data_IF_198293886092
#
_entry.id   IF_198293886092
#
_cell.length_a   1.000
_cell.length_b   1.000
_cell.length_c   1.000
_cell.angle_alpha   90.00
_cell.angle_beta   90.00
_cell.angle_gamma   90.00
#
_symmetry.space_group_name_H-M   'P 1'
#
loop_
_entity.id
_entity.type
_entity.pdbx_description
1 polymer ?
#
# COMPACT_ATOMS: atom_id res chain seq x y z
N UNK A 1 19.66 -24.23 -31.84
CA UNK A 1 20.80 -23.98 -32.36
C UNK A 1 20.89 -22.36 -32.38
N UNK A 2 20.67 -21.61 -31.16
CA UNK A 2 21.94 -20.50 -30.57
C UNK A 2 22.70 -19.74 -31.94
N UNK A 3 22.80 -18.54 -31.18
CA UNK A 3 22.86 -17.81 -30.27
C UNK A 3 22.98 -16.07 -30.78
N UNK A 4 21.88 -15.26 -30.76
CA UNK A 4 22.64 -13.67 -29.74
C UNK A 4 23.70 -12.84 -30.44
N UNK A 5 23.40 -11.85 -30.73
CA UNK A 5 24.22 -10.76 -30.62
C UNK A 5 23.36 -9.33 -30.51
N UNK A 6 23.11 -8.58 -29.55
CA UNK A 6 23.46 -7.06 -29.59
C UNK A 6 22.76 -6.06 -29.98
N UNK A 7 21.81 -6.01 -30.14
CA UNK A 7 21.72 -3.78 -30.08
C UNK A 7 21.07 -3.45 -28.91
N UNK A 8 21.94 -2.83 -27.72
CA UNK A 8 21.69 -2.40 -26.33
C UNK A 8 21.39 -0.81 -27.41
N UNK A 9 20.27 -0.55 -27.33
CA UNK A 9 19.67 0.78 -27.14
C UNK A 9 19.06 1.14 -26.41
N UNK A 10 19.88 1.55 -25.32
CA UNK A 10 19.39 2.74 -24.63
C UNK A 10 18.63 3.70 -24.53
N UNK A 11 17.63 3.93 -24.95
CA UNK A 11 17.11 5.20 -25.01
C UNK A 11 16.89 5.64 -24.22
N UNK A 12 17.94 6.88 -23.67
CA UNK A 12 16.97 7.69 -22.61
C UNK A 12 16.58 8.68 -23.38
N UNK A 13 15.49 8.60 -22.69
CA UNK A 13 14.29 9.34 -23.43
C UNK A 13 14.46 10.01 -22.03
N UNK A 14 14.91 11.54 -22.28
CA UNK A 14 14.87 12.88 -20.93
C UNK A 14 13.21 12.97 -20.99
N UNK A 15 13.31 12.24 -19.95
CA UNK A 15 11.92 12.99 -19.47
C UNK A 15 11.49 14.10 -19.41
N UNK A 16 11.04 15.03 -20.39
CA UNK A 16 10.68 16.09 -19.94
C UNK A 16 9.79 16.38 -19.14
N UNK A 17 10.12 16.95 -18.05
CA UNK A 17 8.85 17.42 -17.17
C UNK A 17 8.32 18.45 -17.65
N UNK A 18 6.92 17.84 -18.01
CA UNK A 18 6.31 18.77 -18.75
C UNK A 18 5.52 19.89 -16.89
N UNK A 19 6.25 20.98 -18.23
CA UNK A 19 6.41 22.26 -17.31
C UNK A 19 4.69 21.95 -15.88
N UNK A 20 5.13 22.45 -14.64
CA UNK A 20 3.93 22.63 -14.03
C UNK A 20 3.12 23.99 -14.20
N UNK A 21 2.94 24.21 -16.01
CA UNK A 21 2.42 25.36 -15.90
C UNK A 21 1.41 26.33 -15.79
N UNK A 22 0.44 25.00 -15.50
CA UNK A 22 -0.95 25.58 -15.42
C UNK A 22 -1.50 25.18 -13.82
N UNK A 23 -0.68 25.57 -12.83
CA UNK A 23 -0.69 25.54 -11.45
C UNK A 23 -0.26 26.93 -10.81
N UNK A 24 0.31 27.52 -11.86
CA UNK A 24 0.79 29.18 -10.68
C UNK A 24 -0.03 30.28 -12.04
N UNK A 25 -0.86 30.90 -11.12
CA UNK A 25 -1.85 31.96 -11.49
C UNK A 25 -0.95 33.37 -11.25
N UNK A 26 -1.39 33.98 -12.28
CA UNK A 26 -0.72 35.82 -11.94
C UNK A 26 -1.82 36.57 -11.29
N UNK A 27 -1.79 37.07 -10.89
CA UNK A 27 -2.17 37.87 -9.79
C UNK A 27 -2.14 39.44 -10.33
N UNK A 28 -2.67 39.79 -11.16
CA UNK A 28 -2.66 41.37 -12.09
C UNK A 28 -2.67 42.38 -11.45
N UNK A 29 -3.78 42.15 -9.94
CA UNK A 29 -4.12 43.24 -9.18
C UNK A 29 -2.86 43.78 -8.40
N UNK A 30 -2.16 42.49 -7.98
CA UNK A 30 -1.43 42.79 -6.92
C UNK A 30 0.43 42.63 -7.56
N UNK A 31 0.33 42.05 -9.22
CA UNK A 31 1.60 42.45 -9.42
C UNK A 31 2.13 41.15 -9.18
N UNK A 32 1.65 39.48 -8.84
CA UNK A 32 2.79 38.51 -8.26
C UNK A 32 2.21 37.04 -9.08
N UNK A 33 2.75 36.38 -9.01
CA UNK A 33 2.96 34.94 -9.38
C UNK A 33 2.07 33.84 -8.09
N UNK A 34 0.94 33.55 -7.77
CA UNK A 34 0.85 32.70 -6.97
C UNK A 34 0.86 31.11 -7.45
N UNK A 35 0.91 30.02 -6.19
CA UNK A 35 0.78 29.13 -6.28
C UNK A 35 -0.01 27.99 -4.86
N UNK A 36 -0.85 27.96 -5.09
CA UNK A 36 -1.55 26.60 -3.97
C UNK A 36 -1.28 25.63 -4.16
N UNK A 37 -1.03 24.92 -2.45
CA UNK A 37 -0.72 23.66 -2.61
C UNK A 37 -1.71 23.11 -1.76
N UNK A 38 -2.16 22.02 -1.77
CA UNK A 38 -3.15 21.15 -1.10
C UNK A 38 -2.30 20.18 0.00
N UNK A 39 -1.46 20.38 1.07
CA UNK A 39 -0.62 20.33 1.58
C UNK A 39 -1.20 19.71 3.16
N UNK A 40 -1.15 18.13 3.14
CA UNK A 40 -1.88 17.10 4.49
C UNK A 40 -1.35 18.22 5.96
N UNK A 41 -2.23 18.69 6.57
CA UNK A 41 -1.69 19.50 7.77
C UNK A 41 -0.67 18.90 9.00
N UNK A 42 -1.03 17.70 8.89
CA UNK A 42 0.79 16.35 9.20
C UNK A 42 2.28 16.96 9.12
N UNK A 43 2.40 17.90 7.58
CA UNK A 43 3.42 18.73 7.40
C UNK A 43 3.52 20.03 7.91
N UNK A 44 2.63 20.81 8.29
CA UNK A 44 2.87 21.67 8.20
C UNK A 44 3.67 22.23 9.58
N UNK A 45 3.76 21.34 10.73
CA UNK A 45 4.82 21.31 11.88
C UNK A 45 6.30 21.37 11.00
N UNK A 46 6.42 20.64 10.27
CA UNK A 46 7.82 20.65 9.96
C UNK A 46 8.00 21.00 8.73
N UNK A 47 7.00 22.19 7.79
CA UNK A 47 7.68 23.17 6.96
C UNK A 47 7.68 24.55 7.66
N UNK A 48 6.91 24.78 8.72
CA UNK A 48 6.51 25.91 9.27
C UNK A 48 8.55 26.26 10.53
N UNK A 49 8.43 24.33 11.19
CA UNK A 49 9.70 24.56 11.61
C UNK A 49 9.30 24.96 13.57
N UNK A 50 10.51 25.10 14.27
CA UNK A 50 10.23 26.26 15.86
C UNK A 50 10.80 27.23 15.13
N UNK A 51 9.69 28.29 15.72
CA UNK A 51 10.14 29.67 15.98
C UNK A 51 9.78 30.03 14.09
N UNK A 52 9.01 29.57 13.38
CA UNK A 52 9.26 29.63 12.14
C UNK A 52 10.43 29.78 10.94
N UNK A 53 11.52 29.47 11.58
CA UNK A 53 12.88 29.12 11.24
C UNK A 53 12.89 28.33 9.70
N UNK A 54 12.17 27.23 9.35
CA UNK A 54 12.34 26.67 8.10
C UNK A 54 11.75 27.04 7.26
N UNK A 55 10.69 27.79 7.61
CA UNK A 55 9.64 28.74 6.74
C UNK A 55 10.52 30.27 6.32
N UNK A 56 10.71 30.64 7.18
CA UNK A 56 11.94 31.64 6.94
C UNK A 56 12.68 31.71 6.26
N UNK A 57 13.56 30.42 6.38
CA UNK A 57 14.52 30.20 5.26
C UNK A 57 13.98 29.83 4.15
N UNK A 58 12.84 29.22 3.63
CA UNK A 58 12.27 28.38 2.48
C UNK A 58 11.77 29.70 1.90
N UNK A 59 11.56 30.96 2.34
CA UNK A 59 10.91 32.15 2.01
C UNK A 59 12.44 33.00 1.26
N UNK A 60 13.64 32.70 2.41
CA UNK A 60 14.22 33.67 2.11
C UNK A 60 15.59 32.91 0.75
N UNK A 61 15.11 31.78 0.89
CA UNK A 61 16.45 31.19 -0.18
C UNK A 61 15.27 31.10 -1.43
N UNK A 62 14.42 31.16 -1.52
CA UNK A 62 13.16 30.88 -2.76
C UNK A 62 12.85 32.73 -3.34
N UNK A 63 13.20 33.42 -2.60
CA UNK A 63 12.56 35.12 -2.22
C UNK A 63 11.07 34.87 -2.77
N UNK A 64 10.27 33.83 -2.17
CA UNK A 64 8.61 33.93 -2.06
C UNK A 64 8.25 34.23 -0.59
N UNK A 65 6.78 33.96 -0.90
CA UNK A 65 5.93 34.28 0.51
C UNK A 65 5.32 33.18 1.16
N UNK A 66 5.41 32.17 2.10
CA UNK A 66 4.80 31.34 2.03
C UNK A 66 3.52 31.44 3.37
N UNK A 67 2.41 31.10 3.10
CA UNK A 67 1.15 31.57 3.87
C UNK A 67 0.60 30.15 3.91
N UNK A 68 0.77 29.72 5.30
CA UNK A 68 0.05 28.83 6.11
C UNK A 68 -1.85 28.94 6.36
N UNK A 69 -2.58 28.16 6.17
CA UNK A 69 -4.10 28.26 6.50
C UNK A 69 -3.69 28.29 8.40
N UNK A 70 -4.89 28.79 9.01
CA UNK A 70 -4.91 29.22 10.35
C UNK A 70 -5.70 27.81 10.50
N UNK A 71 -5.45 27.35 11.92
CA UNK A 71 -6.06 26.07 12.48
C UNK A 71 -7.17 25.64 12.44
N UNK A 72 -7.90 26.44 12.20
CA UNK A 72 -9.65 26.29 12.28
C UNK A 72 -10.34 26.37 10.93
N UNK A 73 -9.40 27.57 9.58
CA UNK A 73 -9.45 27.28 8.43
C UNK A 73 -9.27 25.90 7.37
N UNK A 74 -10.02 25.20 6.58
CA UNK A 74 -9.72 24.58 5.81
C UNK A 74 -9.21 25.24 4.17
N UNK A 75 -7.98 25.04 4.41
CA UNK A 75 -7.42 25.92 2.87
C UNK A 75 -5.91 25.34 2.18
N UNK A 76 -5.28 25.77 1.37
CA UNK A 76 -4.10 25.96 1.10
C UNK A 76 -2.90 26.13 0.97
N UNK A 77 -1.73 25.86 1.25
CA UNK A 77 -0.65 27.11 1.57
C UNK A 77 -0.76 27.42 0.15
N UNK A 78 -0.25 28.54 0.41
CA UNK A 78 0.06 29.50 -0.91
C UNK A 78 1.29 29.93 -0.65
N UNK A 79 2.05 30.06 -1.92
CA UNK A 79 3.43 30.42 -2.57
C UNK A 79 3.23 31.61 -3.52
N UNK A 80 3.75 32.51 -2.91
CA UNK A 80 3.42 33.90 -3.69
C UNK A 80 4.64 34.87 -3.53
N UNK A 81 5.30 35.48 -5.26
CA UNK A 81 6.29 36.08 -5.40
C UNK A 81 6.26 36.73 -6.75
N UNK A 82 7.12 37.81 -7.00
CA UNK A 82 6.74 38.64 -8.14
C UNK A 82 7.27 38.04 -9.25
N UNK A 83 8.11 36.83 -9.72
CA UNK A 83 8.54 35.81 -10.26
C UNK A 83 8.07 34.56 -10.48
N UNK A 84 7.54 33.85 -11.60
CA UNK A 84 7.20 32.45 -11.66
C UNK A 84 8.20 31.26 -11.15
N UNK A 85 9.74 31.72 -11.31
CA UNK A 85 10.38 30.54 -11.16
C UNK A 85 11.18 30.38 -9.90
N UNK A 86 10.39 32.05 -9.31
CA UNK A 86 11.15 31.64 -7.59
C UNK A 86 9.66 30.62 -6.74
N UNK A 87 7.98 30.79 -7.67
CA UNK A 87 7.13 30.23 -6.70
C UNK A 87 7.72 28.88 -7.40
N UNK A 88 8.23 28.36 -8.52
CA UNK A 88 8.44 27.01 -9.07
C UNK A 88 9.10 26.30 -7.77
N UNK A 89 10.75 26.99 -7.61
CA UNK A 89 11.74 26.42 -6.83
C UNK A 89 11.26 26.39 -5.44
N UNK A 90 10.00 27.67 -4.61
CA UNK A 90 9.52 27.17 -3.49
C UNK A 90 9.10 25.89 -3.70
N UNK A 91 8.16 25.81 -4.58
CA UNK A 91 6.93 24.45 -4.72
C UNK A 91 8.11 23.32 -4.56
N UNK A 92 8.85 23.17 -5.09
CA UNK A 92 9.89 21.95 -5.44
C UNK A 92 10.56 21.81 -4.13
N UNK A 93 10.81 23.03 -3.15
CA UNK A 93 11.67 22.56 -2.17
C UNK A 93 10.44 21.65 -1.56
N UNK A 94 9.26 22.48 -1.29
CA UNK A 94 8.54 21.80 -0.24
C UNK A 94 7.78 20.49 -0.36
N UNK A 95 7.59 20.08 -1.62
CA UNK A 95 7.56 18.72 -2.34
C UNK A 95 8.76 18.09 -2.09
N UNK A 96 10.00 17.88 -2.16
CA UNK A 96 10.96 17.22 -1.36
C UNK A 96 11.14 17.28 0.16
N UNK A 97 10.58 18.50 0.46
CA UNK A 97 10.25 18.03 2.39
C UNK A 97 9.38 17.08 2.66
N UNK A 98 8.45 17.41 1.96
CA UNK A 98 6.69 16.23 2.11
C UNK A 98 7.07 15.21 1.45
N UNK A 99 7.88 15.08 0.81
CA UNK A 99 7.95 13.75 0.32
C UNK A 99 8.63 12.78 1.67
N UNK A 100 10.06 13.32 1.55
CA UNK A 100 11.28 13.10 2.92
C UNK A 100 10.06 12.52 4.16
N UNK A 101 9.38 13.64 4.58
CA UNK A 101 9.19 13.41 6.08
C UNK A 101 7.66 12.18 5.60
N UNK A 102 6.80 12.22 4.47
CA UNK A 102 6.15 10.77 4.27
C UNK A 102 6.60 9.55 4.40
N UNK A 103 7.72 9.62 3.53
CA UNK A 103 8.50 8.22 3.91
C UNK A 103 9.35 7.96 5.44
N UNK A 104 9.02 8.85 5.92
CA UNK A 104 8.96 8.64 7.57
C UNK A 104 7.83 8.49 8.63
N UNK A 105 6.57 8.19 7.66
CA UNK A 105 5.30 8.12 8.44
C UNK A 105 4.70 6.45 8.52
N UNK A 106 4.08 6.20 9.66
CA UNK A 106 3.52 4.82 9.43
C UNK A 106 2.34 4.79 8.58
N UNK A 107 2.38 3.67 7.75
CA UNK A 107 1.37 3.07 6.57
C UNK A 107 -0.13 3.49 7.46
N UNK A 108 -1.21 4.60 6.71
CA UNK A 108 -2.01 4.64 7.05
C UNK A 108 -3.54 3.98 6.41
N UNK A 109 -2.96 3.61 4.81
CA UNK A 109 -4.00 2.65 4.25
C UNK A 109 -2.90 1.49 3.52
N UNK A 110 -3.84 0.70 3.03
CA UNK A 110 -3.55 -0.24 1.94
C UNK A 110 -4.65 -0.78 1.11
N UNK A 111 -4.15 -0.68 -0.06
CA UNK A 111 -5.12 -1.35 -1.21
C UNK A 111 -5.28 -3.08 -0.94
N UNK A 112 -6.07 -3.29 -1.02
CA UNK A 112 -6.07 -4.83 -0.56
C UNK A 112 -6.94 -5.53 -1.49
N UNK A 113 -7.35 -7.52 -1.96
CA UNK A 113 -8.31 -8.20 -2.20
C UNK A 113 -8.74 -8.73 -1.32
N UNK A 114 -9.86 -8.86 -0.40
CA UNK A 114 -9.65 -9.78 0.24
C UNK A 114 -10.17 -11.14 -0.20
N UNK A 115 -9.95 -12.42 0.64
CA UNK A 115 -10.10 -13.57 0.18
C UNK A 115 -11.35 -14.01 0.79
N UNK A 116 -11.88 -14.33 2.36
CA UNK A 116 -12.94 -14.60 2.91
C UNK A 116 -13.78 -13.94 3.29
N UNK A 117 -14.20 -12.76 2.63
CA UNK A 117 -15.06 -12.01 2.69
C UNK A 117 -16.57 -12.45 2.36
N UNK A 118 -16.44 -13.03 1.00
CA UNK A 118 -18.01 -13.62 0.45
C UNK A 118 -18.58 -14.63 1.62
N UNK A 119 -19.76 -14.70 1.52
CA UNK A 119 -20.70 -15.92 1.89
C UNK A 119 -20.69 -16.97 1.03
N UNK A 120 -20.49 -17.20 -0.44
CA UNK A 120 -20.09 -18.02 -0.80
C UNK A 120 -19.56 -19.55 -0.56
N UNK A 121 -20.20 -20.62 -0.93
CA UNK A 121 -19.86 -22.41 -0.65
C UNK A 121 -17.93 -22.10 -0.90
N UNK A 122 -18.00 -21.86 -1.76
CA UNK A 122 -16.36 -21.25 -2.18
C UNK A 122 -15.57 -21.31 -0.91
N UNK A 123 -15.87 -19.85 -0.07
CA UNK A 123 -15.47 -19.21 0.85
C UNK A 123 -15.39 -19.43 1.82
N UNK A 124 -16.50 -20.10 1.81
CA UNK A 124 -16.68 -21.20 3.26
C UNK A 124 -16.02 -22.60 3.54
N UNK A 125 -15.44 -22.80 2.28
CA UNK A 125 -14.69 -23.97 2.07
C UNK A 125 -13.17 -23.61 2.56
N UNK A 126 -12.66 -22.45 1.92
CA UNK A 126 -11.41 -21.77 2.09
C UNK A 126 -11.28 -22.04 3.51
N UNK A 127 -12.28 -20.98 4.45
CA UNK A 127 -12.29 -20.64 5.77
C UNK A 127 -11.91 -22.19 6.39
N UNK A 128 -12.45 -23.17 6.00
CA UNK A 128 -12.79 -24.52 6.98
C UNK A 128 -11.26 -24.72 6.37
N UNK A 129 -10.42 -25.27 5.44
CA UNK A 129 -9.58 -25.43 5.32
C UNK A 129 -8.10 -24.64 5.84
N UNK A 130 -7.85 -23.02 5.58
CA UNK A 130 -7.85 -22.60 6.74
C UNK A 130 -7.31 -22.74 8.37
N UNK A 131 -8.67 -23.12 8.79
CA UNK A 131 -9.00 -23.34 10.36
C UNK A 131 -8.23 -24.48 10.41
N UNK A 132 -8.13 -25.83 9.68
CA UNK A 132 -7.35 -27.12 9.22
C UNK A 132 -5.94 -27.03 9.65
N UNK A 133 -5.42 -26.27 8.41
CA UNK A 133 -4.61 -25.70 8.81
C UNK A 133 -3.38 -25.11 10.06
N UNK A 134 -4.65 -24.03 10.65
CA UNK A 134 -3.78 -23.41 12.17
C UNK A 134 -3.89 -24.63 13.09
N UNK A 135 -5.42 -25.61 12.66
CA UNK A 135 -5.31 -26.65 14.05
C UNK A 135 -3.93 -27.53 13.94
N UNK A 136 -3.99 -28.22 12.70
CA UNK A 136 -2.68 -29.29 12.47
C UNK A 136 -1.44 -28.84 13.10
N UNK A 137 -0.98 -27.18 12.43
CA UNK A 137 -0.02 -26.68 12.93
C UNK A 137 0.49 -26.50 14.41
N UNK A 138 -0.92 -25.56 14.90
CA UNK A 138 -0.34 -26.08 16.77
C UNK A 138 -0.40 -27.47 17.07
N UNK A 139 -1.19 -28.81 16.59
CA UNK A 139 -1.19 -29.61 17.18
C UNK A 139 0.42 -30.40 17.02
N UNK A 140 1.04 -30.35 15.76
CA UNK A 140 2.02 -30.82 15.05
C UNK A 140 3.47 -30.51 15.02
N UNK A 141 3.69 -29.31 15.38
CA UNK A 141 4.74 -27.80 15.21
C UNK A 141 4.59 -27.11 16.56
N UNK A 142 3.99 -27.47 17.17
CA UNK A 142 3.75 -26.64 18.74
C UNK A 142 5.05 -26.95 19.86
N UNK A 143 6.20 -27.98 19.64
CA UNK A 143 7.72 -27.85 19.69
C UNK A 143 8.31 -26.58 19.18
N UNK A 144 8.23 -26.38 17.99
CA UNK A 144 8.83 -25.25 17.43
C UNK A 144 8.88 -24.21 18.02
N UNK A 145 10.15 -23.53 18.18
CA UNK A 145 10.60 -22.04 18.71
C UNK A 145 9.58 -20.79 18.27
N UNK A 146 8.54 -20.53 18.95
CA UNK A 146 7.87 -18.83 19.03
C UNK A 146 7.04 -19.35 18.61
N UNK A 147 6.39 -20.75 18.09
CA UNK A 147 4.42 -21.22 17.69
C UNK A 147 4.03 -21.15 18.17
N UNK A 148 3.32 -20.13 18.23
CA UNK A 148 2.21 -19.72 19.24
C UNK A 148 0.60 -19.74 18.11
N UNK A 149 -0.71 -19.69 18.76
CA UNK A 149 -1.95 -19.47 18.44
C UNK A 149 -2.06 -17.65 17.81
N UNK A 150 -1.58 -16.75 18.35
CA UNK A 150 -1.34 -15.44 17.89
C UNK A 150 -0.78 -15.21 16.62
N UNK A 151 -0.03 -16.07 16.43
CA UNK A 151 0.86 -16.25 14.90
C UNK A 151 -0.08 -16.01 14.16
N UNK A 152 -1.38 -16.36 14.01
CA UNK A 152 -2.37 -16.70 12.72
C UNK A 152 -2.87 -15.74 12.42
N UNK A 153 -2.68 -15.50 11.42
CA UNK A 153 -3.85 -14.19 10.84
C UNK A 153 -5.32 -14.37 11.11
N UNK A 154 -6.27 -13.29 11.74
CA UNK A 154 -7.90 -13.81 11.79
C UNK A 154 -7.98 -14.67 10.25
N UNK A 155 -8.50 -14.94 10.04
CA UNK A 155 -9.59 -15.85 8.82
C UNK A 155 -10.00 -14.87 7.91
N UNK A 156 -11.03 -13.95 8.61
CA UNK A 156 -11.44 -12.82 7.72
C UNK A 156 -10.80 -11.65 7.52
N UNK A 157 -9.52 -11.55 7.72
CA UNK A 157 -8.82 -10.79 7.56
C UNK A 157 -7.15 -11.33 6.73
N UNK A 158 -7.86 -12.40 5.77
CA UNK A 158 -6.51 -13.11 5.23
C UNK A 158 -7.26 -11.90 3.64
N UNK A 159 -6.14 -11.40 3.13
CA UNK A 159 -6.21 -11.10 1.93
C UNK A 159 -4.78 -11.02 0.88
N UNK A 160 -4.84 -10.61 -0.16
CA UNK A 160 -3.69 -10.06 -0.58
C UNK A 160 -3.63 -8.53 -1.03
N UNK A 161 -1.72 -8.35 -0.43
CA UNK A 161 -1.70 -6.61 -0.37
C UNK A 161 -1.14 -6.15 -1.62
N UNK A 162 -1.70 -5.34 -2.36
CA UNK A 162 -1.56 -4.48 -3.86
C UNK A 162 -0.56 -3.35 -3.35
N UNK A 163 -1.04 -2.34 -2.59
CA UNK A 163 -0.21 -1.15 -2.40
C UNK A 163 -0.66 -0.93 -1.00
N UNK A 164 0.14 -0.07 -0.55
CA UNK A 164 0.51 0.63 0.57
C UNK A 164 0.69 1.86 0.87
N UNK A 165 -0.34 3.30 0.83
CA UNK A 165 0.09 4.12 1.04
C UNK A 165 -0.10 5.12 2.48
N UNK A 166 0.03 6.46 2.58
CA UNK A 166 0.02 7.49 3.47
C UNK A 166 -0.83 8.12 3.15
N UNK A 167 -1.60 8.25 3.48
CA UNK A 167 -2.47 9.54 3.26
C UNK A 167 -3.51 9.88 4.51
N UNK A 168 -3.14 11.66 4.55
CA UNK A 168 -2.84 12.38 6.08
C UNK A 168 -4.18 13.33 5.82
N UNK A 169 -4.98 13.23 4.73
CA UNK A 169 -5.95 14.20 4.88
C UNK A 169 -7.12 13.66 4.32
N UNK A 170 -7.92 14.26 4.23
CA UNK A 170 -9.56 13.88 4.03
C UNK A 170 -8.97 14.23 2.18
N UNK A 171 -8.74 15.25 1.61
CA UNK A 171 -8.62 15.76 0.31
C UNK A 171 -7.72 14.00 -0.13
N UNK A 172 -6.61 14.03 0.48
CA UNK A 172 -5.99 12.99 -0.41
C UNK A 172 -6.53 11.35 -0.46
N UNK A 173 -7.28 10.97 0.89
CA UNK A 173 -8.59 10.30 0.30
C UNK A 173 -9.54 10.02 -0.29
N UNK A 174 -9.90 11.30 -0.78
CA UNK A 174 -10.90 11.77 -1.39
C UNK A 174 -10.00 11.18 -3.05
N UNK A 175 -9.02 11.53 -3.13
CA UNK A 175 -8.03 11.50 -4.62
C UNK A 175 -7.94 10.83 -4.58
N UNK A 176 -7.52 9.47 -4.34
CA UNK A 176 -7.20 8.26 -4.05
C UNK A 176 -8.56 7.42 -4.51
N UNK A 177 -9.41 7.66 -3.65
CA UNK A 177 -10.65 7.42 -4.11
C UNK A 177 -11.14 7.12 -5.52
N UNK A 178 -11.41 8.54 -5.96
CA UNK A 178 -11.13 8.81 -7.88
C UNK A 178 -10.90 8.50 -7.94
N UNK A 179 -9.45 8.26 -8.20
CA UNK A 179 -8.17 7.61 -8.94
C UNK A 179 -8.42 5.98 -9.34
N UNK A 180 -8.45 5.48 -7.60
CA UNK A 180 -8.53 4.32 -7.78
C UNK A 180 -10.39 3.71 -8.72
N UNK A 181 -11.14 4.01 -8.65
CA UNK A 181 -12.19 4.00 -9.20
C UNK A 181 -11.96 4.03 -11.15
N UNK A 182 -11.71 5.41 -10.98
CA UNK A 182 -11.21 5.99 -12.73
C UNK A 182 -10.01 4.58 -13.28
N UNK A 183 -8.88 4.48 -12.87
CA UNK A 183 -7.91 3.93 -13.15
C UNK A 183 -8.48 2.05 -12.92
N UNK A 184 -9.23 1.42 -12.31
CA UNK A 184 -9.67 0.24 -11.97
C UNK A 184 -10.95 0.14 -13.07
N UNK A 185 -11.86 1.17 -13.38
CA UNK A 185 -12.75 0.92 -14.73
C UNK A 185 -12.11 1.06 -16.08
N UNK A 186 -11.22 1.81 -16.18
CA UNK A 186 -10.29 1.24 -17.26
C UNK A 186 -9.52 0.07 -17.32
N UNK A 187 -8.97 -0.07 -16.86
CA UNK A 187 -7.61 -1.66 -16.27
C UNK A 187 -9.55 -2.52 -16.73
N UNK A 188 -10.24 -2.66 -15.99
CA UNK A 188 -11.17 -3.84 -16.10
C UNK A 188 -11.75 -4.03 -17.49
N UNK A 189 -12.41 -3.13 -18.16
CA UNK A 189 -12.67 -2.72 -19.58
C UNK A 189 -11.59 -3.55 -20.32
N UNK A 190 -10.96 -3.30 -20.36
CA UNK A 190 -9.18 -4.05 -20.84
C UNK A 190 -8.78 -5.44 -20.59
N UNK A 191 -8.81 -5.51 -19.52
CA UNK A 191 -8.10 -6.78 -18.80
C UNK A 191 -10.11 -8.25 -18.45
N UNK A 192 -11.04 -7.15 -18.58
CA UNK A 192 -12.28 -8.03 -18.45
C UNK A 192 -13.41 -7.72 -19.75
N UNK A 193 -12.60 -7.78 -21.53
CA UNK A 193 -13.87 -7.77 -22.07
C UNK A 193 -14.84 -8.11 -22.38
N UNK A 194 -15.24 -9.59 -21.72
CA UNK A 194 -16.25 -10.30 -21.64
C UNK A 194 -16.80 -10.47 -20.33
N UNK A 195 -18.33 -10.78 -20.10
CA UNK A 195 -19.24 -10.89 -19.34
C UNK A 195 -18.64 -12.65 -18.26
N UNK A 196 -17.88 -13.29 -18.97
CA UNK A 196 -17.73 -14.33 -18.55
C UNK A 196 -16.31 -14.24 -17.79
N UNK A 197 -15.34 -13.19 -17.89
CA UNK A 197 -14.30 -13.20 -16.77
C UNK A 197 -14.30 -13.04 -15.74
N UNK A 198 -13.60 -13.89 -15.36
CA UNK A 198 -13.26 -13.82 -13.54
C UNK A 198 -11.33 -13.80 -13.10
N UNK A 199 -11.32 -12.98 -12.17
CA UNK A 199 -9.72 -13.64 -11.72
C UNK A 199 -10.04 -15.06 -10.55
N UNK A 200 -9.49 -15.38 -11.13
CA UNK A 200 -9.61 -16.75 -9.96
C UNK A 200 -8.17 -16.73 -10.02
N UNK A 201 -7.73 -17.63 -8.25
CA UNK A 201 -6.33 -17.74 -8.08
C UNK A 201 -6.50 -18.96 -7.06
N UNK A 202 -5.60 -19.75 -7.12
CA UNK A 202 -5.32 -21.38 -6.47
C UNK A 202 -3.95 -20.54 -4.96
N UNK A 203 -4.50 -20.99 -4.16
CA UNK A 203 -3.73 -20.82 -2.82
C UNK A 203 -3.17 -22.21 -2.27
N UNK A 204 -1.93 -22.44 -2.80
CA UNK A 204 -1.43 -23.48 -2.89
C UNK A 204 0.17 -23.55 -2.23
N UNK A 205 0.86 -24.19 -1.57
CA UNK A 205 1.74 -24.19 -1.17
C UNK A 205 2.31 -22.79 -0.07
N UNK A 206 3.30 -23.18 0.41
CA UNK A 206 4.08 -22.01 1.71
C UNK A 206 5.14 -21.27 1.40
N UNK A 207 5.32 -20.22 1.57
CA UNK A 207 7.14 -19.73 1.72
C UNK A 207 6.67 -18.70 2.45
N UNK A 208 8.09 -17.60 2.97
CA UNK A 208 8.07 -16.99 4.13
C UNK A 208 8.57 -15.83 3.17
N UNK A 209 8.99 -14.92 4.26
CA UNK A 209 9.36 -13.40 4.13
C UNK A 209 10.94 -13.65 4.41
N UNK A 210 12.11 -13.53 4.16
CA UNK A 210 13.47 -13.60 4.39
C UNK A 210 14.22 -14.75 4.77
N UNK A 211 15.19 -14.97 4.29
CA UNK A 211 16.21 -16.34 3.52
C UNK A 211 16.00 -17.56 4.65
N UNK A 212 16.29 -17.16 5.97
CA UNK A 212 16.56 -18.72 7.18
C UNK A 212 15.21 -19.28 7.51
N UNK A 213 14.24 -20.31 7.02
CA UNK A 213 13.35 -20.80 8.15
C UNK A 213 12.90 -21.02 9.16
N UNK A 214 14.13 -21.10 10.01
CA UNK A 214 14.40 -21.01 11.35
C UNK A 214 14.29 -19.92 11.76
N UNK A 215 14.29 -18.63 11.43
CA UNK A 215 14.07 -17.15 12.29
C UNK A 215 13.10 -16.39 10.71
N UNK A 216 11.90 -17.12 10.72
CA UNK A 216 10.83 -16.28 9.83
C UNK A 216 9.96 -15.19 10.66
N UNK A 217 10.04 -14.12 10.09
CA UNK A 217 8.67 -13.30 10.58
C UNK A 217 7.34 -13.63 9.88
N UNK A 218 7.16 -13.83 8.57
CA UNK A 218 5.77 -13.74 8.39
C UNK A 218 6.45 -15.28 7.17
N UNK A 219 5.36 -15.70 7.41
CA UNK A 219 4.61 -17.13 6.34
C UNK A 219 3.40 -17.01 5.54
N UNK A 220 3.39 -17.04 4.58
CA UNK A 220 2.52 -16.67 3.48
C UNK A 220 1.87 -18.18 2.69
N UNK A 221 0.96 -18.15 2.22
CA UNK A 221 0.33 -18.80 1.20
C UNK A 221 0.79 -18.51 -0.21
N UNK A 222 1.22 -19.28 -1.25
CA UNK A 222 1.87 -18.50 -2.52
C UNK A 222 0.06 -18.88 -3.31
N UNK A 223 0.42 -18.01 -4.05
CA UNK A 223 -0.79 -17.32 -5.00
C UNK A 223 -0.32 -17.53 -6.62
N UNK A 224 -1.00 -18.83 -6.86
CA UNK A 224 -0.91 -19.61 -8.76
C UNK A 224 -1.84 -19.22 -9.42
N UNK A 225 -1.49 -18.55 -10.44
CA UNK A 225 -2.48 -17.97 -11.59
C UNK A 225 -3.11 -18.93 -12.20
N UNK A 226 -4.33 -19.45 -12.02
CA UNK A 226 -5.04 -20.15 -12.61
C UNK A 226 -5.79 -19.85 -13.83
N UNK A 227 -5.55 -18.90 -14.28
CA UNK A 227 -6.64 -18.17 -15.48
C UNK A 227 -6.01 -19.27 -16.79
N UNK A 228 -6.92 -20.03 -17.77
CA UNK A 228 -6.71 -20.63 -18.50
C UNK A 228 -6.54 -20.00 -20.24
N UNK A 229 -6.87 -18.83 -20.24
CA UNK A 229 -6.50 -17.67 -21.59
C UNK A 229 -5.28 -17.05 -21.50
N UNK A 230 -4.84 -16.48 -20.49
CA UNK A 230 -3.84 -15.68 -19.74
C UNK A 230 -3.06 -15.81 -18.56
N UNK A 231 -2.69 -16.66 -18.03
CA UNK A 231 -1.51 -16.92 -16.67
C UNK A 231 -1.20 -15.39 -15.99
N UNK A 232 -0.99 -14.46 -16.52
CA UNK A 232 -0.18 -13.40 -16.49
C UNK A 232 -1.44 -12.46 -15.91
N UNK A 233 -2.70 -12.24 -16.60
CA UNK A 233 -3.82 -11.46 -16.70
C UNK A 233 -4.18 -10.49 -15.23
N UNK A 234 -4.24 -11.36 -14.40
CA UNK A 234 -4.47 -10.48 -12.82
C UNK A 234 -3.04 -9.98 -12.52
N UNK A 235 -2.16 -10.31 -12.54
CA UNK A 235 -0.80 -9.56 -12.26
C UNK A 235 -0.42 -8.43 -13.15
N UNK A 236 -0.53 -8.34 -14.57
CA UNK A 236 -0.37 -7.07 -15.06
C UNK A 236 -1.67 -6.19 -14.47
N UNK A 237 -3.23 -6.74 -14.34
CA UNK A 237 -3.91 -5.71 -14.07
C UNK A 237 -3.42 -5.41 -12.57
N UNK A 238 -3.23 -6.06 -11.65
CA UNK A 238 -2.16 -4.73 -10.70
C UNK A 238 -1.35 -4.80 -10.68
N UNK A 239 -0.04 -4.77 -11.16
CA UNK A 239 0.74 -4.27 -11.72
C UNK A 239 0.67 -2.94 -12.14
N UNK A 240 0.12 -3.00 -13.36
CA UNK A 240 -0.93 -1.62 -13.89
C UNK A 240 -1.52 -0.69 -12.97
N UNK A 241 -2.32 -0.75 -11.70
CA UNK A 241 -3.10 -0.59 -10.86
C UNK A 241 -2.37 0.25 -9.93
N UNK A 242 -0.96 -0.65 -9.42
CA UNK A 242 -0.20 -0.41 -8.44
C UNK A 242 0.97 1.08 -9.29
N UNK A 243 0.81 0.89 -10.57
CA UNK A 243 1.72 2.37 -11.22
C UNK A 243 1.17 3.30 -10.99
N UNK A 244 -0.40 3.16 -11.54
CA UNK A 244 -1.16 4.24 -11.52
C UNK A 244 -1.40 4.97 -9.85
N UNK A 245 -1.24 4.35 -8.73
CA UNK A 245 -1.21 4.82 -7.74
C UNK A 245 0.43 5.37 -6.98
N UNK A 246 1.39 4.69 -7.70
CA UNK A 246 2.41 5.33 -7.76
C UNK A 246 2.94 6.62 -7.92
N UNK A 247 2.13 6.98 -9.34
CA UNK A 247 1.95 8.30 -9.95
C UNK A 247 1.55 9.28 -8.95
N UNK A 248 0.87 9.14 -8.07
CA UNK A 248 0.11 9.89 -7.22
C UNK A 248 1.09 10.31 -6.40
N UNK A 249 1.87 9.57 -5.77
CA UNK A 249 2.98 10.64 -4.71
C UNK A 249 3.00 10.17 -3.52
N UNK A 250 1.43 9.85 -2.86
CA UNK A 250 1.14 9.15 -1.90
C UNK A 250 1.15 7.79 -1.52
N UNK A 251 2.43 6.94 -2.06
CA UNK A 251 2.80 5.38 -1.20
C UNK A 251 4.32 5.90 -1.55
N UNK A 252 4.65 4.50 -0.60
CA UNK A 252 5.81 4.64 -0.04
C UNK A 252 6.36 3.20 -0.74
N UNK A 253 7.39 3.61 -1.85
CA UNK A 253 7.68 2.79 -3.08
C UNK A 253 8.37 2.14 -2.62
N UNK A 254 7.98 0.48 -2.70
CA UNK A 254 8.85 -0.59 -2.70
C UNK A 254 9.34 -1.58 -3.11
N UNK A 255 8.61 -2.20 -4.22
CA UNK A 255 9.24 -2.73 -5.39
C UNK A 255 8.71 -2.51 -6.60
N UNK A 256 9.79 -2.97 -7.82
CA UNK A 256 8.87 -2.78 -9.42
C UNK A 256 8.06 -3.86 -9.73
N UNK A 257 7.46 -4.89 -8.68
CA UNK A 257 6.93 -6.01 -9.16
C UNK A 257 5.54 -6.55 -8.14
N UNK A 258 4.74 -6.38 -8.26
CA UNK A 258 3.97 -7.14 -6.95
C UNK A 258 3.91 -8.53 -6.44
N UNK A 259 4.65 -8.79 -5.75
CA UNK A 259 4.77 -10.33 -5.20
C UNK A 259 3.23 -10.44 -4.54
N UNK A 260 2.46 -11.05 -5.40
CA UNK A 260 0.85 -12.02 -4.76
C UNK A 260 1.24 -12.99 -3.75
N UNK A 261 0.65 -12.78 -2.64
CA UNK A 261 0.86 -13.66 -1.30
C UNK A 261 -0.06 -13.14 -0.46
N UNK A 262 -0.53 -14.35 0.19
CA UNK A 262 -1.71 -14.33 1.19
C UNK A 262 -1.02 -14.38 2.80
N UNK A 263 -1.04 -13.84 3.51
CA UNK A 263 0.42 -13.74 5.03
C UNK A 263 -1.04 -14.24 5.82
N UNK A 264 -0.66 -15.42 6.31
CA UNK A 264 -0.84 -16.36 6.96
C UNK A 264 -0.83 -16.60 8.65
N UNK A 265 0.95 -16.34 8.95
CA UNK A 265 1.39 -15.46 10.15
C UNK A 265 2.40 -14.82 10.23
N UNK A 266 2.23 -14.24 11.19
CA UNK A 266 3.46 -12.29 11.17
C UNK A 266 3.92 -12.47 12.40
N UNK A 267 4.96 -12.47 12.87
CA UNK A 267 5.74 -12.60 14.25
C UNK A 267 5.31 -10.75 14.42
N UNK A 268 4.63 -10.03 14.09
CA UNK A 268 4.37 -8.96 14.62
C UNK A 268 2.25 -9.04 15.57
N UNK A 269 1.87 -10.15 14.90
CA UNK A 269 0.54 -10.32 15.50
C UNK A 269 0.82 -11.07 16.58
N UNK A 270 1.70 -11.44 17.75
CA UNK A 270 1.99 -11.22 18.82
C UNK A 270 1.57 -10.20 19.35
N UNK A 271 1.12 -10.86 20.80
CA UNK A 271 0.33 -9.66 21.84
C UNK A 271 1.24 -10.46 22.87
N UNK A 272 1.74 -9.16 23.91
CA UNK A 272 2.41 -9.15 25.45
C UNK A 272 1.70 -9.88 26.20
N UNK A 273 2.13 -9.69 27.50
CA UNK A 273 1.96 -9.95 28.75
C UNK A 273 0.48 -8.79 28.99
N UNK A 274 0.80 -7.49 28.37
CA UNK A 274 -0.41 -6.80 28.31
C UNK A 274 -1.19 -6.87 27.46
N UNK A 275 -1.38 -7.19 26.55
CA UNK A 275 -2.37 -7.77 25.42
C UNK A 275 -1.68 -6.65 23.79
N UNK A 276 -1.37 -6.18 24.09
CA UNK A 276 -0.39 -5.17 22.95
C UNK A 276 -0.33 -5.67 22.14
N UNK A 277 -0.71 -5.53 20.61
CA UNK A 277 0.41 -6.14 19.37
C UNK A 277 1.63 -5.99 19.17
N UNK A 278 2.70 -6.61 18.77
CA UNK A 278 4.15 -5.77 18.29
C UNK A 278 3.73 -4.74 17.29
N UNK A 279 2.63 -5.31 16.51
CA UNK A 279 2.83 -4.21 15.17
C UNK A 279 2.89 -2.71 15.40
N UNK A 280 1.66 -2.15 16.70
CA UNK A 280 1.37 -1.22 17.09
C UNK A 280 2.85 -0.61 18.18
N UNK A 281 3.01 -1.00 19.04
CA UNK A 281 4.57 -0.77 19.44
C UNK A 281 5.82 -0.13 18.70
N UNK A 282 5.84 -0.89 17.39
CA UNK A 282 6.61 -0.48 15.84
C UNK A 282 6.28 0.84 15.78
N UNK A 283 4.93 1.21 15.70
CA UNK A 283 4.00 2.26 14.90
C UNK A 283 4.51 3.86 15.33
N UNK A 284 4.57 3.27 16.79
CA UNK A 284 4.73 4.68 18.17
C UNK A 284 5.95 5.05 17.73
N UNK A 285 7.11 4.47 16.96
CA UNK A 285 8.58 4.65 17.65
C UNK A 285 8.72 4.96 18.45
N UNK A 286 8.15 3.63 20.03
CA UNK A 286 8.47 3.20 20.88
C UNK A 286 9.65 1.80 21.13
N UNK A 287 10.01 1.55 19.98
CA UNK A 287 11.01 0.25 20.03
C UNK A 287 12.42 1.14 19.06
N UNK A 288 13.85 0.94 20.02
CA UNK A 288 14.73 1.02 19.50
C UNK A 288 15.36 -0.19 19.67
N UNK A 289 14.99 -0.86 20.86
CA UNK A 289 15.86 -1.92 20.41
C UNK A 289 15.15 -3.78 21.18
N UNK A 290 13.80 -3.58 20.86
CA UNK A 290 13.59 -5.04 21.02
C UNK A 290 13.35 -5.67 19.18
N UNK A 291 14.32 -6.42 19.28
CA UNK A 291 14.10 -7.46 17.85
C UNK A 291 12.60 -7.99 18.20
N UNK A 292 12.52 -8.15 16.49
CA UNK A 292 10.67 -9.10 16.38
C UNK A 292 11.37 -10.68 16.98
N UNK A 293 10.64 -10.95 17.76
CA UNK A 293 10.53 -12.26 18.11
C UNK A 293 10.56 -13.10 17.13
N UNK A 294 11.16 -13.80 15.82
CA UNK A 294 10.80 -14.80 15.06
C UNK A 294 10.45 -16.20 15.36
N UNK A 295 10.04 -16.89 14.35
CA UNK A 295 9.41 -18.21 14.50
C UNK A 295 10.57 -19.20 14.03
N UNK A 296 10.52 -20.25 14.10
CA UNK A 296 10.96 -21.56 13.31
C UNK A 296 9.97 -22.03 12.43
N UNK A 297 9.62 -22.04 11.38
CA UNK A 297 8.67 -22.45 10.10
C UNK A 297 9.57 -23.99 9.36
N UNK A 298 10.60 -24.87 10.11
CA UNK A 298 11.18 -25.59 9.11
C UNK A 298 10.26 -26.55 9.29
N UNK A 299 9.75 -27.44 10.36
CA UNK A 299 8.68 -28.31 10.55
C UNK A 299 7.29 -27.68 10.13
N UNK A 300 6.84 -26.84 9.81
CA UNK A 300 5.88 -26.17 9.16
C UNK A 300 5.89 -26.21 7.78
N UNK A 301 7.45 -26.20 7.33
CA UNK A 301 7.09 -26.64 5.70
C UNK A 301 7.66 -27.54 5.27
N UNK A 302 7.95 -28.05 6.17
CA UNK A 302 8.46 -30.12 5.75
C UNK A 302 6.42 -30.59 5.79
N UNK A 303 6.20 -30.25 6.63
CA UNK A 303 4.82 -31.09 6.84
C UNK A 303 3.53 -30.56 5.96
N UNK A 304 3.82 -29.39 5.79
CA UNK A 304 2.57 -28.40 5.33
C UNK A 304 3.14 -27.84 3.99
N UNK A 305 4.13 -27.41 3.66
CA UNK A 305 4.81 -26.70 2.43
C UNK A 305 3.81 -26.81 1.19
N UNK A 306 3.73 -27.47 1.14
CA UNK A 306 2.20 -27.85 0.01
C UNK A 306 0.63 -27.97 0.17
N UNK A 307 0.89 -27.44 1.32
CA UNK A 307 -0.86 -27.23 1.26
C UNK A 307 -1.60 -26.39 0.65
N UNK A 308 -3.22 -27.13 0.55
CA UNK A 308 -3.62 -27.19 -0.94
C UNK A 308 -5.00 -26.08 -0.20
N UNK A 309 -5.20 -24.87 0.20
CA UNK A 309 -6.24 -23.92 0.57
C UNK A 309 -7.38 -23.90 -0.69
N UNK A 310 -7.30 -24.03 -1.53
CA UNK A 310 -7.95 -23.89 -2.95
C UNK A 310 -8.09 -22.81 -3.68
N UNK A 311 -9.50 -23.17 -4.47
CA UNK A 311 -9.24 -21.92 -5.63
C UNK A 311 -10.10 -21.24 -4.91
N UNK A 312 -10.18 -19.58 -5.83
CA UNK A 312 -10.76 -18.44 -4.87
C UNK A 312 -11.14 -17.45 -5.84
N UNK A 313 -12.59 -17.14 -6.24
CA UNK A 313 -12.15 -15.85 -7.00
C UNK A 313 -12.26 -14.03 -6.16
N UNK A 314 -11.94 -13.55 -6.97
CA UNK A 314 -11.58 -12.47 -6.47
C UNK A 314 -12.49 -11.76 -6.66
N UNK A 315 -13.25 -11.03 -6.01
CA UNK A 315 -14.51 -10.08 -6.48
C UNK A 315 -14.73 -8.66 -6.09
N UNK A 316 -13.65 -8.25 -4.93
CA UNK A 316 -13.68 -6.78 -4.46
C UNK A 316 -11.95 -6.45 -4.25
N UNK A 317 -11.83 -5.20 -4.94
CA UNK A 317 -10.67 -4.09 -4.52
C UNK A 317 -10.89 -3.43 -3.48
N UNK A 318 -10.16 -3.27 -2.00
CA UNK A 318 -10.48 -2.05 -0.84
C UNK A 318 -9.81 -2.02 -0.55
N UNK A 319 -10.14 -0.46 -0.66
CA UNK A 319 -8.84 0.36 0.20
C UNK A 319 -8.93 1.09 1.95
N UNK A 320 -8.65 -0.14 2.10
CA UNK A 320 -8.55 -0.47 3.52
C UNK A 320 -7.78 0.74 4.54
N UNK A 321 -8.21 0.82 5.78
CA UNK A 321 -7.86 1.73 6.99
C UNK A 321 -7.25 0.76 7.65
N UNK A 322 -5.87 0.95 7.75
CA UNK A 322 -4.99 0.58 9.08
C UNK A 322 -5.40 0.53 10.25
N UNK A 323 -5.59 -0.53 10.85
CA UNK A 323 -5.82 -0.54 12.28
C UNK A 323 -7.42 -0.22 12.90
N UNK A 324 -7.95 0.06 11.91
CA UNK A 324 -8.65 0.42 12.36
C UNK A 324 -10.31 -1.13 11.61
N UNK A 325 -10.78 -2.15 12.31
CA UNK A 325 -11.68 -3.35 11.96
C UNK A 325 -13.14 -2.47 12.00
N UNK A 326 -13.61 -3.33 10.71
CA UNK A 326 -14.54 -3.16 10.55
C UNK A 326 -15.50 -4.38 11.29
N UNK A 327 -16.61 -3.59 12.13
CA UNK A 327 -17.07 -4.33 13.20
C UNK A 327 -18.38 -5.21 12.91
N UNK A 328 -18.44 -5.18 11.29
CA UNK A 328 -20.00 -6.37 10.67
C UNK A 328 -19.05 -7.69 10.35
N UNK A 329 -17.99 -7.27 9.61
CA UNK A 329 -17.21 -8.01 8.79
C UNK A 329 -15.83 -8.78 9.12
N UNK A 330 -15.34 -7.79 10.59
CA UNK A 330 -14.07 -8.39 10.96
C UNK A 330 -12.89 -8.11 10.40
N UNK A 331 -13.10 -7.81 8.75
CA UNK A 331 -12.10 -7.46 8.41
C UNK A 331 -11.42 -5.53 8.24
N UNK A 332 -10.57 -5.16 7.74
CA UNK A 332 -10.48 -3.71 7.86
C UNK A 332 -11.42 -2.92 7.49
N UNK A 333 -11.48 -1.72 8.34
CA UNK A 333 -12.18 -0.59 8.01
C UNK A 333 -11.96 -0.09 6.49
N UNK A 334 -12.98 0.26 5.78
CA UNK A 334 -12.67 0.32 4.29
C UNK A 334 -12.83 2.05 4.23
N UNK A 335 -12.53 2.42 2.70
CA UNK A 335 -12.72 4.33 2.57
C UNK A 335 -13.45 4.01 1.43
N UNK A 336 -13.09 2.57 0.61
CA UNK A 336 -14.09 2.89 -0.17
C UNK A 336 -13.67 1.25 -1.03
N UNK A 337 -14.73 0.51 -1.54
CA UNK A 337 -15.15 -0.51 -2.10
C UNK A 337 -15.27 -0.84 -3.87
N UNK A 338 -14.46 -1.75 -4.26
CA UNK A 338 -14.75 -1.65 -6.40
C UNK A 338 -14.83 -2.85 -6.79
N UNK A 339 -15.87 -3.62 -7.19
CA UNK A 339 -15.92 -4.66 -7.72
C UNK A 339 -15.53 -5.24 -8.60
N UNK A 340 -14.60 -6.70 -8.52
CA UNK A 340 -13.36 -6.56 -10.11
C UNK A 340 -14.53 -8.01 -10.40
N UNK A 341 -15.42 -6.97 -10.97
CA UNK A 341 -16.05 -7.32 -12.29
C UNK A 341 -16.15 -7.10 -13.56
N UNK A 342 -16.60 -7.75 -14.95
CA UNK A 342 -16.75 -7.08 -16.21
C UNK A 342 -17.94 -5.94 -15.94
N UNK A 343 -17.37 -4.72 -17.08
CA UNK A 343 -17.98 -3.35 -16.97
C UNK A 343 -18.70 -3.75 -18.29
N UNK A 344 -20.06 -3.79 -18.46
CA UNK A 344 -20.84 -3.59 -19.44
C UNK A 344 -20.79 -2.24 -20.14
#
# INVERSE_FOLDING_TARGET
>A
MQLLLHFLVIVHEEESLEDDEDTIDYLAKENMFVCEMDIAPAFYGVLIGKNAENKQKLEQDTNTQIIFPRRDEIGTVKIRSRTKANVQSARTRIELIIDRNRQMQPFTHFLSIPICQSSSSVSKQFKQKYEEFKKNVLEQCSNERGITNELFQQVNKLHLTIATLVLLSKSEINFIKDTLQECTKALLKQFMPTDKERFIVQLRGLEFMNDDPSFVDVLYAKVQLVDKTNTNRLQNFLDRLNEELLNTGLMKQKFERIKLHVTLMNSLLRKDDTGILEAQKTARGKVKNQERESFDAKNILRLFGQYDFGQIELNELHLSIMHEPDRQTGYYGCETKILLKPIN
#
